data_IF_390973009678
#
_entry.id   IF_390973009678
#
_cell.length_a   1.000
_cell.length_b   1.000
_cell.length_c   1.000
_cell.angle_alpha   90.00
_cell.angle_beta   90.00
_cell.angle_gamma   90.00
#
_symmetry.space_group_name_H-M   'P 1'
#
loop_
_entity.id
_entity.type
_entity.pdbx_description
1 polymer ?
#
# COMPACT_ATOMS: atom_id res chain seq x y z
N UNK A 1 -6.08 3.02 -36.97
CA UNK A 1 -4.93 3.31 -35.38
C UNK A 1 -5.61 2.06 -34.43
N UNK A 2 -4.33 1.39 -34.06
CA UNK A 2 -4.77 0.82 -32.96
C UNK A 2 -4.45 1.40 -31.31
N UNK A 3 -4.96 1.70 -30.41
CA UNK A 3 -4.74 2.27 -28.68
C UNK A 3 -4.65 0.94 -28.44
N UNK A 4 -3.76 1.00 -27.95
CA UNK A 4 -3.34 0.23 -27.06
C UNK A 4 -4.28 0.41 -25.37
N UNK A 5 -5.44 0.32 -24.80
CA UNK A 5 -6.19 0.61 -23.25
C UNK A 5 -5.17 0.19 -22.86
N UNK A 6 -3.97 0.73 -22.03
CA UNK A 6 -3.33 0.48 -21.00
C UNK A 6 -4.15 0.73 -20.00
N UNK A 7 -4.32 -0.44 -19.16
CA UNK A 7 -5.16 -0.57 -18.21
C UNK A 7 -4.83 0.63 -16.83
N UNK A 8 -6.06 1.47 -16.71
CA UNK A 8 -5.79 2.47 -15.75
C UNK A 8 -4.46 1.57 -14.37
N UNK A 9 -3.99 2.72 -14.04
CA UNK A 9 -3.28 1.88 -12.51
C UNK A 9 -4.35 2.13 -11.60
N UNK A 10 -4.54 1.22 -10.94
CA UNK A 10 -5.44 1.39 -10.02
C UNK A 10 -5.34 2.01 -8.85
N UNK A 11 -5.86 3.48 -8.50
CA UNK A 11 -5.55 4.41 -7.70
C UNK A 11 -5.11 3.95 -6.02
N UNK A 12 -4.34 4.01 -5.96
CA UNK A 12 -3.30 3.25 -4.53
C UNK A 12 -3.53 4.38 -3.02
N UNK A 13 -3.98 3.80 -1.92
CA UNK A 13 -3.94 4.20 -0.62
C UNK A 13 -2.48 5.35 -0.69
N UNK A 14 -2.42 6.29 0.33
CA UNK A 14 -1.08 6.90 0.67
C UNK A 14 -0.57 5.71 1.66
N UNK A 15 0.42 6.14 1.99
CA UNK A 15 1.56 5.76 2.94
C UNK A 15 0.33 5.94 4.48
N UNK A 16 0.13 7.59 5.30
CA UNK A 16 -0.82 7.46 6.01
C UNK A 16 -2.12 6.74 5.95
N UNK A 17 -2.94 6.64 5.27
CA UNK A 17 -4.30 5.94 4.53
C UNK A 17 -3.71 5.12 4.93
N UNK A 18 -2.92 3.88 4.34
CA UNK A 18 -2.47 2.25 4.63
C UNK A 18 -2.41 2.47 6.24
N UNK A 19 -1.72 2.62 6.76
CA UNK A 19 -0.84 2.81 8.45
C UNK A 19 -2.18 2.92 9.57
N UNK A 20 -2.92 4.00 9.14
CA UNK A 20 -3.95 4.46 9.35
C UNK A 20 -5.54 3.24 9.37
N UNK A 21 -4.97 2.82 8.92
CA UNK A 21 -6.33 1.88 8.44
C UNK A 21 -6.17 -0.27 8.98
N UNK A 22 -4.36 0.11 9.15
CA UNK A 22 -3.83 -1.15 10.02
C UNK A 22 -4.46 -0.50 11.38
N UNK A 23 -3.68 0.47 11.81
CA UNK A 23 -4.32 1.04 13.14
C UNK A 23 -5.44 0.66 13.76
N UNK A 24 -6.47 1.13 12.83
CA UNK A 24 -8.07 1.54 13.05
C UNK A 24 -8.25 -0.02 12.80
N UNK A 25 -7.86 -1.16 12.59
CA UNK A 25 -7.95 -2.50 12.13
C UNK A 25 -8.90 -3.06 11.01
N UNK A 26 -9.23 -1.52 9.93
CA UNK A 26 -10.41 -1.51 8.83
C UNK A 26 -9.25 -2.57 8.06
N UNK A 27 -8.38 -3.23 7.96
CA UNK A 27 -7.07 -3.87 7.21
C UNK A 27 -6.58 -4.66 7.93
N UNK A 28 -6.26 -6.15 7.40
CA UNK A 28 -5.10 -6.80 8.30
C UNK A 28 -3.42 -6.28 8.12
N UNK A 29 -3.04 -6.58 8.62
CA UNK A 29 -1.16 -6.30 8.89
C UNK A 29 -1.08 -6.33 7.51
N UNK A 30 -1.35 -7.79 7.13
CA UNK A 30 -0.75 -8.50 6.11
C UNK A 30 -0.59 -8.04 4.95
N UNK A 31 -2.13 -7.46 4.85
CA UNK A 31 -3.11 -6.38 3.48
C UNK A 31 -2.24 -5.15 3.56
N UNK A 32 -1.70 -4.43 4.41
CA UNK A 32 -1.05 -3.47 4.64
C UNK A 32 0.25 -3.45 3.96
N UNK A 33 1.00 -4.88 4.68
CA UNK A 33 2.32 -5.04 4.10
C UNK A 33 2.46 -4.68 2.61
N UNK A 34 1.66 -5.50 1.89
CA UNK A 34 1.68 -5.66 0.72
C UNK A 34 0.62 -4.31 -0.17
N UNK A 35 0.41 -3.41 0.65
CA UNK A 35 -0.32 -2.52 -0.13
C UNK A 35 0.89 -1.46 -0.23
N UNK A 36 1.94 -1.03 0.97
CA UNK A 36 2.69 -0.40 1.10
C UNK A 36 4.12 -0.67 -0.01
N UNK A 37 4.01 -1.98 -0.19
CA UNK A 37 4.97 -2.54 -1.42
C UNK A 37 4.84 -2.01 -2.32
N UNK A 38 3.93 -1.86 -3.21
CA UNK A 38 2.83 -1.99 -4.29
C UNK A 38 2.72 -0.45 -4.17
N UNK A 39 3.04 0.51 -3.42
CA UNK A 39 3.20 1.92 -3.42
C UNK A 39 4.88 2.36 -3.37
N UNK A 40 5.96 1.51 -3.65
CA UNK A 40 7.17 1.18 -3.71
C UNK A 40 8.43 1.37 -2.89
N UNK A 41 7.46 0.69 -1.24
CA UNK A 41 8.90 0.84 -0.36
C UNK A 41 9.25 -0.85 -0.37
N UNK A 42 10.53 -0.88 0.48
CA UNK A 42 10.92 -2.10 0.73
C UNK A 42 10.49 -2.84 1.99
N UNK A 43 11.02 -4.02 1.71
CA UNK A 43 10.64 -4.57 3.09
C UNK A 43 11.47 -3.64 4.61
N UNK A 44 12.48 -3.39 4.77
CA UNK A 44 12.94 -2.55 5.28
C UNK A 44 12.08 -1.58 6.17
N UNK A 45 11.32 -0.22 5.69
CA UNK A 45 10.70 0.42 5.37
C UNK A 45 9.65 0.05 6.06
N UNK A 46 8.96 -0.98 5.19
CA UNK A 46 7.85 -1.69 5.46
C UNK A 46 8.10 -2.29 7.04
N UNK A 47 8.71 -2.96 7.35
CA UNK A 47 8.62 -3.25 9.33
C UNK A 47 8.84 -2.08 9.70
N UNK A 48 9.83 -0.92 9.69
CA UNK A 48 10.10 0.24 10.45
C UNK A 48 8.39 0.83 10.80
N UNK A 49 7.84 1.02 9.45
CA UNK A 49 6.56 1.66 9.86
C UNK A 49 5.16 1.11 10.34
N UNK A 50 5.30 -0.39 10.42
CA UNK A 50 4.22 -1.28 11.10
C UNK A 50 4.92 -1.60 11.96
N UNK A 51 5.95 -1.91 12.83
CA UNK A 51 6.31 -1.70 13.95
C UNK A 51 6.13 -0.36 14.54
N UNK A 52 5.56 0.38 13.97
CA UNK A 52 5.48 1.95 14.62
C UNK A 52 4.23 2.42 15.16
N UNK A 53 3.83 1.80 14.75
CA UNK A 53 1.66 1.90 14.51
C UNK A 53 1.29 0.81 16.15
#
# INVERSE_FOLDING_TARGET
WYYEVKAEVPRRWTTSQVLSFIKAGLITKERGVVELGLIGYDTEHIDIYVKSI
#
